data_IF_613459912164
#
_entry.id   IF_613459912164
#
_cell.length_a   1.000
_cell.length_b   1.000
_cell.length_c   1.000
_cell.angle_alpha   90.00
_cell.angle_beta   90.00
_cell.angle_gamma   90.00
#
_symmetry.space_group_name_H-M   'P 1'
#
loop_
_entity.id
_entity.type
_entity.pdbx_description
1 polymer ?
#
# COMPACT_ATOMS: atom_id res chain seq x y z
N UNK A 1 -8.31 -10.97 -30.31
CA UNK A 1 -8.77 -9.50 -30.53
C UNK A 1 -8.46 -8.97 -29.10
N UNK A 2 -7.20 -7.89 -28.43
CA UNK A 2 -5.68 -7.36 -29.18
C UNK A 2 -5.05 -7.57 -27.76
N UNK A 3 -3.82 -8.72 -27.99
CA UNK A 3 -2.41 -8.32 -27.53
C UNK A 3 -2.04 -7.12 -27.53
N UNK A 4 -1.40 -5.94 -26.19
CA UNK A 4 -0.50 -5.05 -26.23
C UNK A 4 0.79 -5.54 -26.07
N UNK A 5 1.38 -5.41 -27.56
CA UNK A 5 2.89 -5.45 -27.21
C UNK A 5 3.54 -4.18 -26.92
N UNK A 6 4.49 -4.61 -26.25
CA UNK A 6 5.19 -3.51 -25.76
C UNK A 6 6.91 -4.08 -26.21
N UNK A 7 7.77 -3.22 -27.05
CA UNK A 7 8.67 -3.03 -27.73
C UNK A 7 9.85 -2.87 -26.33
N UNK A 8 10.24 -3.83 -26.26
CA UNK A 8 12.04 -3.01 -25.60
C UNK A 8 12.74 -2.94 -26.75
N UNK A 9 13.32 -1.39 -26.22
CA UNK A 9 14.60 -1.26 -27.30
C UNK A 9 16.23 -2.02 -27.04
N UNK A 10 16.80 -2.14 -27.70
CA UNK A 10 18.02 -2.92 -27.70
C UNK A 10 19.20 -1.86 -27.26
N UNK A 11 19.32 -0.71 -26.08
CA UNK A 11 20.04 -0.14 -26.15
C UNK A 11 20.74 -0.06 -24.38
N UNK A 12 19.83 -1.22 -23.74
CA UNK A 12 20.50 -0.62 -22.00
C UNK A 12 21.25 -2.07 -22.63
N UNK A 13 21.51 -2.89 -22.84
CA UNK A 13 22.35 -4.22 -23.01
C UNK A 13 23.83 -3.48 -23.08
N UNK A 14 24.47 -2.88 -24.15
CA UNK A 14 25.07 -1.68 -24.56
C UNK A 14 26.13 -0.76 -23.41
N UNK A 15 25.38 -0.26 -22.66
CA UNK A 15 25.79 0.62 -21.51
C UNK A 15 25.98 -0.46 -20.35
N UNK A 16 25.66 -1.48 -19.86
CA UNK A 16 26.33 -2.39 -18.67
C UNK A 16 27.68 -3.09 -19.34
N UNK A 17 28.03 -3.18 -20.79
CA UNK A 17 29.07 -3.84 -21.10
C UNK A 17 30.56 -2.93 -21.37
N UNK A 18 29.99 -1.71 -21.62
CA UNK A 18 31.24 -0.37 -21.68
C UNK A 18 31.60 -0.31 -19.92
N UNK A 19 30.86 -0.59 -19.05
CA UNK A 19 31.20 -0.21 -18.19
C UNK A 19 32.10 -1.20 -17.21
N UNK A 20 31.97 -1.97 -17.66
CA UNK A 20 32.88 -3.55 -17.08
C UNK A 20 34.12 -3.91 -17.64
N UNK A 21 34.32 -3.06 -19.25
CA UNK A 21 35.62 -3.22 -19.44
C UNK A 21 36.55 -2.19 -18.83
N UNK A 22 36.20 -0.81 -18.15
CA UNK A 22 36.79 -0.03 -17.78
C UNK A 22 36.96 -0.21 -16.17
N UNK A 23 36.60 -1.37 -15.22
CA UNK A 23 37.05 -1.62 -14.16
C UNK A 23 38.16 -2.77 -13.85
N UNK A 24 38.17 -3.59 -15.79
CA UNK A 24 39.46 -4.41 -15.87
C UNK A 24 40.81 -3.89 -15.71
N UNK A 25 40.80 -2.62 -15.67
CA UNK A 25 42.30 -2.19 -16.15
C UNK A 25 42.56 -1.39 -14.38
N UNK A 26 41.84 -1.31 -13.36
CA UNK A 26 42.07 -0.50 -12.20
C UNK A 26 42.36 -1.38 -10.95
N UNK A 27 41.97 -2.47 -10.96
CA UNK A 27 41.99 -3.92 -9.66
C UNK A 27 41.77 -4.98 -10.08
N UNK A 28 43.18 -5.65 -10.63
CA UNK A 28 43.03 -6.74 -11.08
C UNK A 28 42.56 -8.31 -10.03
N UNK A 29 42.43 -8.18 -8.83
CA UNK A 29 42.23 -8.86 -7.83
C UNK A 29 40.69 -9.43 -7.12
N UNK A 30 40.24 -7.74 -8.02
CA UNK A 30 38.71 -8.69 -7.27
C UNK A 30 37.05 -9.33 -9.07
N UNK A 31 37.71 -9.58 -9.89
CA UNK A 31 37.39 -10.35 -11.33
C UNK A 31 36.93 -11.77 -10.87
N UNK A 32 37.98 -11.97 -9.49
CA UNK A 32 37.49 -13.61 -9.27
C UNK A 32 36.37 -14.34 -8.75
N UNK A 33 35.82 -13.03 -7.91
CA UNK A 33 34.38 -13.62 -7.66
C UNK A 33 33.39 -13.07 -7.24
N UNK A 34 32.78 -13.23 -9.09
CA UNK A 34 31.86 -12.20 -10.20
C UNK A 34 31.25 -13.32 -10.95
N UNK A 35 32.46 -14.84 -11.02
CA UNK A 35 31.71 -15.26 -12.16
C UNK A 35 30.86 -16.57 -11.79
N UNK A 36 30.48 -16.82 -10.12
CA UNK A 36 29.87 -17.99 -9.69
C UNK A 36 28.23 -17.97 -9.25
N UNK A 37 27.50 -17.01 -10.71
CA UNK A 37 26.27 -17.08 -10.27
C UNK A 37 24.93 -17.07 -11.50
N UNK A 38 25.79 -17.42 -12.59
CA UNK A 38 24.91 -17.90 -13.72
C UNK A 38 25.34 -19.39 -14.39
N UNK A 39 24.89 -20.48 -13.84
CA UNK A 39 24.41 -21.62 -14.46
C UNK A 39 23.39 -22.44 -13.79
N UNK A 40 22.20 -22.61 -14.44
CA UNK A 40 21.46 -23.68 -14.49
C UNK A 40 20.27 -23.78 -14.96
N UNK A 41 19.93 -24.45 -15.52
CA UNK A 41 19.03 -24.78 -16.87
C UNK A 41 17.94 -24.77 -17.00
N UNK A 42 17.09 -24.11 -18.32
CA UNK A 42 15.73 -24.28 -18.90
C UNK A 42 15.58 -25.64 -19.26
N UNK A 43 14.45 -26.49 -18.89
CA UNK A 43 14.10 -27.47 -19.59
C UNK A 43 12.52 -27.39 -20.56
N UNK A 44 12.71 -28.06 -21.41
CA UNK A 44 11.55 -27.81 -22.40
C UNK A 44 10.71 -29.30 -22.26
N UNK A 45 9.56 -28.74 -22.67
CA UNK A 45 8.64 -30.15 -22.49
C UNK A 45 7.36 -29.62 -23.46
N UNK A 46 7.42 -30.28 -24.66
CA UNK A 46 6.59 -29.50 -26.11
C UNK A 46 5.73 -31.27 -26.32
N UNK A 47 4.14 -31.14 -26.16
CA UNK A 47 3.62 -32.16 -27.30
C UNK A 47 2.63 -32.89 -26.15
N UNK A 48 1.54 -33.11 -26.10
CA UNK A 48 0.54 -33.75 -27.44
C UNK A 48 -0.72 -33.14 -27.81
N UNK A 49 -1.44 -33.00 -28.93
CA UNK A 49 -2.85 -33.40 -28.72
C UNK A 49 -3.26 -34.89 -28.88
N UNK A 50 -5.11 -34.86 -28.51
CA UNK A 50 -6.12 -35.73 -29.17
C UNK A 50 -7.14 -35.70 -28.71
N UNK A 51 -8.14 -34.62 -28.89
CA UNK A 51 -9.14 -34.81 -29.77
C UNK A 51 -10.14 -36.05 -29.02
N UNK A 52 -11.34 -34.94 -29.05
CA UNK A 52 -12.73 -35.97 -28.93
C UNK A 52 -13.75 -37.07 -28.37
N UNK A 53 -14.89 -37.15 -28.65
CA UNK A 53 -16.17 -36.46 -27.76
C UNK A 53 -17.14 -37.46 -27.01
N UNK A 54 -18.29 -36.80 -26.53
CA UNK A 54 -19.62 -37.38 -26.25
C UNK A 54 -20.26 -36.47 -25.69
N UNK A 55 -21.58 -36.44 -26.72
CA UNK A 55 -22.63 -35.52 -26.02
C UNK A 55 -24.08 -36.95 -26.24
N UNK A 56 -24.77 -37.08 -25.42
CA UNK A 56 -25.94 -37.67 -25.12
C UNK A 56 -27.10 -36.65 -24.57
N UNK A 57 -27.91 -36.32 -25.23
CA UNK A 57 -29.66 -35.71 -24.79
C UNK A 57 -30.41 -37.00 -24.43
N UNK A 58 -31.08 -36.44 -23.15
CA UNK A 58 -32.50 -37.19 -23.40
C UNK A 58 -33.57 -36.61 -21.88
N UNK A 59 -34.47 -35.12 -22.20
CA UNK A 59 -35.76 -36.19 -22.57
C UNK A 59 -36.58 -36.81 -21.24
N UNK A 60 -37.37 -35.26 -20.96
CA UNK A 60 -38.50 -35.19 -19.86
C UNK A 60 -39.16 -36.54 -19.26
N UNK A 61 -39.63 -36.53 -18.79
CA UNK A 61 -41.01 -36.86 -17.85
C UNK A 61 -41.38 -36.13 -17.05
N UNK A 62 -42.45 -35.44 -16.97
CA UNK A 62 -43.50 -34.36 -16.42
C UNK A 62 -44.58 -35.40 -15.16
N UNK A 63 -44.83 -34.78 -14.25
CA UNK A 63 -45.20 -35.22 -12.91
C UNK A 63 -46.03 -33.57 -12.53
N UNK A 64 -46.90 -33.88 -12.65
CA UNK A 64 -48.20 -32.78 -11.62
C UNK A 64 -48.02 -33.22 -10.20
N UNK A 65 -47.62 -32.47 -9.47
CA UNK A 65 -48.16 -32.52 -8.26
C UNK A 65 -48.70 -31.43 -7.65
N UNK A 66 -50.03 -31.67 -7.34
CA UNK A 66 -51.33 -30.56 -6.14
C UNK A 66 -50.35 -30.15 -4.93
N UNK A 67 -49.85 -28.74 -4.56
CA UNK A 67 -49.20 -29.16 -3.53
C UNK A 67 -49.61 -27.14 -3.18
N UNK A 68 -50.10 -26.86 -2.34
CA UNK A 68 -49.94 -25.95 -0.99
C UNK A 68 -49.62 -24.39 -1.67
N UNK A 69 -50.27 -23.61 -1.34
CA UNK A 69 -50.01 -21.73 -0.93
C UNK A 69 -49.66 -21.85 -0.27
N UNK A 70 -48.04 -21.59 0.46
CA UNK A 70 -47.46 -21.07 1.12
C UNK A 70 -47.19 -20.14 1.16
N UNK A 71 -48.00 -18.81 1.54
CA UNK A 71 -47.45 -17.65 1.57
C UNK A 71 -46.10 -17.31 2.39
N UNK A 72 -45.57 -17.02 1.01
CA UNK A 72 -43.28 -16.44 1.62
C UNK A 72 -43.71 -15.38 1.80
N UNK A 73 -43.51 -15.01 3.42
CA UNK A 73 -43.35 -13.69 3.51
C UNK A 73 -40.99 -13.72 3.78
N UNK A 74 -40.98 -12.98 2.58
CA UNK A 74 -39.66 -12.79 2.61
C UNK A 74 -39.36 -11.78 3.43
N UNK A 75 -37.94 -11.76 4.53
CA UNK A 75 -38.06 -10.55 5.46
C UNK A 75 -36.78 -9.50 4.87
N UNK A 76 -37.71 -8.13 4.78
CA UNK A 76 -37.39 -7.18 3.75
C UNK A 76 -35.72 -6.99 4.73
N UNK A 77 -34.92 -6.90 4.01
CA UNK A 77 -33.65 -6.72 4.28
C UNK A 77 -33.55 -5.50 4.23
N UNK A 78 -33.36 -4.92 5.37
CA UNK A 78 -32.86 -3.50 5.43
C UNK A 78 -31.72 -3.04 4.33
N UNK A 79 -32.22 -2.78 3.13
CA UNK A 79 -31.32 -1.74 2.46
C UNK A 79 -29.79 -0.82 3.52
N UNK A 80 -29.24 -1.29 3.90
CA UNK A 80 -27.97 -0.34 4.55
C UNK A 80 -27.67 0.38 3.71
N UNK A 81 -28.49 1.61 3.58
CA UNK A 81 -27.91 2.68 2.87
C UNK A 81 -26.33 2.87 2.95
N UNK A 82 -25.22 3.02 2.34
CA UNK A 82 -24.07 2.80 2.66
C UNK A 82 -24.14 4.49 1.80
N UNK A 83 -24.03 5.58 3.00
CA UNK A 83 -23.48 6.68 2.72
C UNK A 83 -22.18 6.21 2.11
N UNK A 84 -21.57 6.58 0.82
CA UNK A 84 -20.99 7.12 -0.18
C UNK A 84 -20.44 8.71 0.44
N UNK A 85 -19.67 8.51 1.88
CA UNK A 85 -18.84 9.63 2.42
C UNK A 85 -17.52 9.31 1.48
N UNK A 86 -17.81 10.66 0.86
CA UNK A 86 -15.90 10.69 0.01
C UNK A 86 -14.87 10.86 1.26
N UNK A 87 -14.22 10.06 1.73
CA UNK A 87 -13.80 10.42 2.85
C UNK A 87 -12.33 11.61 2.87
N UNK A 88 -12.04 11.47 1.75
CA UNK A 88 -11.06 13.11 1.33
C UNK A 88 -11.91 14.64 1.08
N UNK A 89 -12.70 14.87 1.11
CA UNK A 89 -13.03 15.42 1.23
C UNK A 89 -12.81 16.66 2.52
N UNK A 90 -12.66 16.24 3.49
CA UNK A 90 -12.20 16.72 5.25
C UNK A 90 -10.62 16.97 4.76
N UNK A 91 -9.80 15.75 4.56
CA UNK A 91 -8.39 16.49 4.77
C UNK A 91 -7.90 17.15 3.94
N UNK A 92 -8.26 17.24 2.86
CA UNK A 92 -8.11 18.34 1.78
C UNK A 92 -8.76 19.82 2.39
N UNK A 93 -10.19 19.58 2.98
CA UNK A 93 -10.47 21.06 3.52
C UNK A 93 -9.62 21.30 4.74
N UNK A 94 -9.20 20.31 5.49
CA UNK A 94 -8.36 20.70 6.62
C UNK A 94 -6.84 21.64 6.21
N UNK A 95 -6.23 20.73 5.22
CA UNK A 95 -5.12 21.18 4.87
C UNK A 95 -4.78 22.50 4.03
N UNK A 96 -5.96 22.85 3.48
CA UNK A 96 -6.67 24.44 2.49
C UNK A 96 -6.28 25.43 3.81
N UNK A 97 -6.40 25.40 4.76
CA UNK A 97 -6.46 25.93 6.47
C UNK A 97 -5.38 25.60 7.31
N UNK A 98 -4.56 24.47 6.99
CA UNK A 98 -3.49 24.59 8.02
C UNK A 98 -2.31 25.11 7.61
N UNK A 99 -1.70 25.73 8.34
CA UNK A 99 -0.15 26.50 8.65
C UNK A 99 0.48 26.08 9.05
N UNK A 100 1.99 25.90 8.78
CA UNK A 100 2.99 25.59 9.43
C UNK A 100 3.28 26.80 10.36
N UNK A 101 3.11 26.76 11.90
CA UNK A 101 3.53 27.47 12.96
C UNK A 101 4.68 27.36 13.47
N UNK A 102 5.35 26.09 13.32
CA UNK A 102 6.56 25.43 14.27
C UNK A 102 6.11 25.00 15.90
N UNK A 103 4.76 25.57 16.22
CA UNK A 103 4.44 25.04 17.30
C UNK A 103 3.71 23.73 18.06
N UNK A 104 3.22 23.94 18.50
CA UNK A 104 2.81 22.98 19.51
C UNK A 104 1.11 22.53 18.59
N UNK A 105 0.98 21.11 18.29
CA UNK A 105 -0.08 20.46 17.15
C UNK A 105 -0.68 19.52 17.97
N UNK A 106 -1.80 19.30 17.43
CA UNK A 106 -2.88 18.07 17.66
C UNK A 106 -1.83 16.89 17.98
N UNK A 107 -1.09 16.42 17.92
CA UNK A 107 0.10 15.26 17.38
C UNK A 107 0.73 15.29 19.11
N UNK A 108 1.25 16.76 19.43
CA UNK A 108 1.49 16.92 20.52
C UNK A 108 1.24 16.67 21.39
N UNK A 109 -0.27 16.89 21.72
CA UNK A 109 -1.09 16.78 22.46
C UNK A 109 -1.62 14.63 22.77
N UNK A 110 -1.45 14.34 21.71
CA UNK A 110 -1.61 12.74 21.69
C UNK A 110 -0.45 12.00 22.45
N UNK A 111 0.81 12.61 21.83
CA UNK A 111 2.06 12.06 22.55
C UNK A 111 2.10 12.50 23.95
N UNK A 112 1.58 13.66 24.63
CA UNK A 112 1.49 13.82 25.68
C UNK A 112 0.35 13.23 26.78
N UNK A 113 -0.41 12.56 26.05
CA UNK A 113 -1.46 11.75 26.25
C UNK A 113 -3.06 12.71 27.11
N UNK A 114 -2.90 13.46 26.28
CA UNK A 114 -3.83 14.79 27.31
C UNK A 114 -5.21 15.01 26.18
N UNK A 115 -5.27 14.27 25.17
CA UNK A 115 -6.11 13.22 24.36
C UNK A 115 -6.20 12.48 24.06
N UNK A 116 -7.30 10.87 24.07
CA UNK A 116 -7.06 9.84 24.03
C UNK A 116 -7.12 10.10 22.30
N UNK A 117 -6.52 8.60 22.55
CA UNK A 117 -6.33 8.20 20.91
C UNK A 117 -5.97 6.45 21.13
N UNK A 118 -6.34 5.54 19.57
CA UNK A 118 -6.32 4.46 19.93
C UNK A 118 -4.77 3.78 19.27
N UNK A 119 -3.65 3.34 20.31
CA UNK A 119 -2.81 3.65 20.05
C UNK A 119 -2.32 1.92 19.48
N UNK A 120 -1.81 2.03 18.11
CA UNK A 120 -1.71 0.71 17.69
C UNK A 120 -0.08 0.17 18.24
N UNK A 121 0.93 1.04 18.08
CA UNK A 121 2.11 0.56 18.25
C UNK A 121 2.80 1.84 18.92
N UNK A 122 3.89 1.60 20.21
CA UNK A 122 4.82 2.81 20.77
C UNK A 122 6.14 2.26 21.03
N UNK A 123 7.07 2.91 20.97
CA UNK A 123 8.52 2.65 21.53
C UNK A 123 8.81 4.07 21.82
N UNK A 124 10.08 4.27 21.98
CA UNK A 124 10.95 5.78 22.91
C UNK A 124 10.96 6.43 21.94
N UNK A 125 10.69 6.57 20.16
CA UNK A 125 11.10 7.23 19.30
C UNK A 125 9.55 7.60 18.70
N UNK A 126 8.78 6.52 18.50
CA UNK A 126 7.43 6.42 17.54
C UNK A 126 6.45 6.48 18.19
N UNK A 127 5.13 6.87 17.55
CA UNK A 127 3.91 6.62 18.11
C UNK A 127 3.10 6.12 16.74
N UNK A 128 2.34 5.17 16.80
CA UNK A 128 1.36 4.79 15.69
C UNK A 128 -0.10 4.98 16.52
N UNK A 129 -0.92 5.65 15.69
CA UNK A 129 -2.38 5.23 16.72
C UNK A 129 -3.67 5.20 15.24
N UNK A 130 -4.90 4.92 15.84
CA UNK A 130 -5.73 5.04 14.39
C UNK A 130 -6.18 6.75 14.05
N UNK A 131 -6.06 6.65 12.83
CA UNK A 131 -6.98 8.15 12.20
C UNK A 131 -8.11 7.79 12.36
N UNK A 132 -8.63 9.07 12.68
CA UNK A 132 -9.94 9.27 12.91
C UNK A 132 -11.42 9.34 12.26
N UNK A 133 -10.54 9.86 10.87
CA UNK A 133 -11.09 9.75 9.82
C UNK A 133 -10.61 9.10 8.57
N UNK A 134 -10.89 7.44 8.96
CA UNK A 134 -10.13 6.71 8.11
C UNK A 134 -10.66 6.49 6.51
N UNK A 135 -9.65 6.45 6.09
CA UNK A 135 -9.97 5.99 4.12
C UNK A 135 -9.95 5.13 3.59
N UNK A 136 -10.19 3.98 4.45
CA UNK A 136 -9.52 2.19 4.32
C UNK A 136 -9.97 1.74 5.80
N UNK A 137 -10.58 0.40 6.26
CA UNK A 137 -10.77 -0.33 6.99
C UNK A 137 -9.63 -0.33 8.02
N UNK A 138 -8.05 -0.38 7.53
CA UNK A 138 -6.96 0.08 8.51
C UNK A 138 -6.49 1.62 7.97
N UNK A 139 -6.65 2.35 8.53
CA UNK A 139 -5.74 3.80 8.46
C UNK A 139 -5.32 4.21 9.31
N UNK A 140 -4.14 4.26 9.76
CA UNK A 140 -3.21 4.55 10.84
C UNK A 140 -1.77 5.47 10.88
N UNK A 141 -1.67 6.54 11.69
CA UNK A 141 -0.81 7.26 11.59
C UNK A 141 0.30 7.22 12.21
N UNK A 142 1.50 7.12 11.73
CA UNK A 142 2.96 6.66 12.68
C UNK A 142 3.69 8.29 12.50
N UNK A 143 4.01 8.81 13.96
CA UNK A 143 4.51 9.56 14.04
C UNK A 143 6.06 9.83 14.84
N UNK A 144 7.08 10.73 14.36
CA UNK A 144 7.71 10.76 15.61
C UNK A 144 7.50 11.12 16.77
N UNK A 145 7.99 11.43 18.14
CA UNK A 145 7.79 11.77 19.62
C UNK A 145 8.63 13.13 19.50
N UNK A 146 9.42 13.29 19.10
CA UNK A 146 10.41 13.99 18.67
C UNK A 146 10.66 14.77 17.63
N UNK A 147 10.01 15.65 17.30
CA UNK A 147 9.94 16.57 15.51
C UNK A 147 11.18 17.06 15.48
N UNK A 148 11.51 18.09 16.61
CA UNK A 148 13.17 18.48 15.88
C UNK A 148 13.28 18.91 14.45
N UNK A 149 11.81 19.75 14.30
CA UNK A 149 11.83 20.83 13.51
C UNK A 149 11.06 19.98 12.14
N UNK A 150 10.80 19.26 12.34
CA UNK A 150 9.87 17.79 11.07
C UNK A 150 8.86 18.18 10.91
N UNK A 151 8.18 18.96 10.93
CA UNK A 151 6.85 19.67 10.72
C UNK A 151 6.48 19.09 9.29
N UNK A 152 7.18 19.12 8.31
CA UNK A 152 6.98 18.22 7.20
C UNK A 152 7.86 17.29 6.84
N UNK A 153 8.24 16.47 5.72
CA UNK A 153 9.12 16.01 5.26
C UNK A 153 10.01 16.68 4.20
N UNK A 154 9.91 17.86 3.79
CA UNK A 154 10.46 19.06 2.78
C UNK A 154 11.57 19.48 3.82
N UNK A 155 11.57 20.19 5.43
CA UNK A 155 12.01 19.87 6.40
C UNK A 155 12.67 19.31 6.74
N UNK A 156 13.08 18.26 6.29
CA UNK A 156 14.03 16.90 6.88
C UNK A 156 15.71 17.42 6.19
N UNK A 157 16.39 17.07 7.28
CA UNK A 157 17.92 17.29 7.07
C UNK A 157 18.60 16.11 7.37
N UNK A 158 19.71 16.46 7.22
CA UNK A 158 20.77 14.60 7.08
C UNK A 158 20.51 13.89 8.66
N UNK A 159 20.92 14.73 9.75
CA UNK A 159 20.46 14.51 11.25
C UNK A 159 18.91 13.29 11.31
N UNK A 160 18.20 13.86 10.73
CA UNK A 160 17.02 13.18 10.61
C UNK A 160 16.30 11.82 10.11
N UNK A 161 17.65 11.36 9.27
CA UNK A 161 17.89 10.10 8.44
C UNK A 161 17.23 8.64 9.05
N UNK A 162 17.88 8.89 10.62
CA UNK A 162 17.90 7.80 11.33
C UNK A 162 16.19 7.84 11.92
N UNK A 163 15.51 8.52 12.06
CA UNK A 163 14.04 8.25 12.66
C UNK A 163 12.98 8.17 11.16
N UNK A 164 13.52 9.00 10.26
CA UNK A 164 12.97 8.31 8.84
C UNK A 164 13.11 6.93 8.24
N UNK A 165 13.92 6.45 8.63
CA UNK A 165 14.26 5.27 8.81
C UNK A 165 13.46 4.17 9.93
N UNK A 166 13.04 4.91 10.92
CA UNK A 166 12.24 4.15 11.83
C UNK A 166 10.93 4.48 11.81
N UNK A 167 10.63 5.77 11.34
CA UNK A 167 8.99 5.48 10.90
C UNK A 167 8.39 4.86 9.85
N UNK A 168 9.54 4.48 9.05
CA UNK A 168 9.16 3.47 7.45
C UNK A 168 9.02 1.88 7.74
N UNK A 169 10.14 1.39 8.75
CA UNK A 169 10.48 0.42 9.71
C UNK A 169 9.10 -0.03 10.47
N UNK A 170 8.45 1.33 10.99
CA UNK A 170 7.00 1.01 12.13
C UNK A 170 6.11 0.69 11.43
N UNK A 171 5.95 1.29 9.82
CA UNK A 171 5.13 0.98 8.96
C UNK A 171 4.94 0.01 8.91
N UNK A 172 6.01 -0.91 8.66
CA UNK A 172 6.07 -2.58 8.42
C UNK A 172 5.55 -3.51 9.59
N UNK A 173 5.99 -3.17 10.92
CA UNK A 173 5.39 -3.48 12.15
C UNK A 173 4.01 -3.11 12.02
N UNK A 174 3.40 -2.00 11.85
CA UNK A 174 2.13 -1.82 12.24
C UNK A 174 1.15 -2.43 11.36
N UNK A 175 1.87 -2.79 9.67
CA UNK A 175 1.09 -3.75 9.04
C UNK A 175 0.74 -4.86 8.92
N UNK A 176 1.64 -5.54 9.73
CA UNK A 176 1.65 -6.81 10.63
C UNK A 176 0.62 -6.68 11.43
N UNK A 177 0.77 -6.41 12.41
CA UNK A 177 0.23 -6.23 13.54
C UNK A 177 -1.52 -5.95 12.81
N UNK A 178 -1.89 -5.36 12.11
CA UNK A 178 -3.25 -5.05 11.74
C UNK A 178 -3.89 -6.11 10.63
N UNK A 179 -2.90 -7.11 10.66
CA UNK A 179 -3.22 -7.99 9.12
C UNK A 179 -3.12 -7.44 8.13
N UNK A 180 -2.40 -6.50 7.54
CA UNK A 180 -2.68 -6.33 6.08
C UNK A 180 -0.67 -6.40 5.34
N UNK A 181 0.09 -7.37 6.02
CA UNK A 181 0.84 -6.96 5.62
C UNK A 181 1.54 -7.60 4.12
N UNK A 182 0.19 -8.19 3.46
CA UNK A 182 0.33 -8.81 2.14
C UNK A 182 0.03 -7.63 1.04
N UNK A 183 -0.23 -6.45 1.61
CA UNK A 183 -0.62 -5.43 0.77
C UNK A 183 -1.54 -4.00 1.75
N UNK A 184 -0.66 -2.97 1.49
CA UNK A 184 -0.88 -1.33 1.99
C UNK A 184 -0.01 -0.40 1.25
N UNK A 185 -0.24 0.83 1.68
CA UNK A 185 0.24 2.09 0.97
C UNK A 185 1.08 2.59 1.86
N UNK A 186 1.82 3.27 2.10
CA UNK A 186 2.33 4.35 2.82
C UNK A 186 2.53 5.79 2.23
N UNK A 187 1.79 6.72 2.47
CA UNK A 187 1.27 8.00 2.28
C UNK A 187 2.49 9.15 3.14
N UNK A 188 2.85 9.77 2.58
CA UNK A 188 3.67 11.00 3.34
C UNK A 188 3.29 12.03 2.75
N UNK A 189 2.82 13.03 3.13
CA UNK A 189 1.82 14.59 2.60
C UNK A 189 2.68 15.56 2.87
N UNK A 190 3.34 16.33 2.12
CA UNK A 190 3.82 17.26 2.47
C UNK A 190 3.06 18.98 1.42
N UNK A 191 2.97 19.99 2.53
CA UNK A 191 2.16 20.84 2.11
C UNK A 191 0.79 20.86 1.44
N UNK A 192 0.06 21.89 1.58
CA UNK A 192 -1.29 22.33 0.99
C UNK A 192 -1.48 21.42 -0.63
N UNK A 193 -1.09 21.37 -1.36
CA UNK A 193 -1.30 20.87 -2.96
C UNK A 193 -0.95 19.32 -2.55
N UNK A 194 -0.66 18.51 -1.80
CA UNK A 194 -0.31 17.15 -1.00
C UNK A 194 -1.44 16.60 0.35
N UNK A 195 -2.11 17.93 0.08
CA UNK A 195 -3.28 17.65 1.50
C UNK A 195 -2.92 16.70 2.78
N UNK A 196 -1.32 17.59 2.86
CA UNK A 196 -0.98 17.56 4.55
C UNK A 196 -1.94 19.18 5.70
N UNK A 197 -2.70 18.33 6.32
CA UNK A 197 -3.44 18.84 7.63
C UNK A 197 -3.09 18.96 8.69
N UNK A 198 -2.02 18.09 9.07
CA UNK A 198 -1.04 18.47 10.72
C UNK A 198 0.28 18.88 10.16
N UNK A 199 1.05 19.96 10.86
CA UNK A 199 2.55 20.11 10.75
C UNK A 199 3.18 19.67 11.23
N UNK A 200 3.05 18.50 11.94
CA UNK A 200 3.82 17.54 12.34
C UNK A 200 4.17 15.93 11.25
N UNK A 201 5.05 15.71 11.30
CA UNK A 201 5.73 14.61 10.12
C UNK A 201 4.61 13.50 10.81
N UNK A 202 3.82 13.05 9.39
CA UNK A 202 3.35 12.09 9.73
C UNK A 202 3.28 10.84 8.43
N UNK A 203 3.27 9.55 8.69
CA UNK A 203 3.33 8.75 7.74
C UNK A 203 1.64 7.78 7.73
N UNK A 204 0.72 7.46 6.88
CA UNK A 204 -0.45 7.22 6.46
C UNK A 204 -0.38 5.60 6.45
N UNK A 205 -0.58 4.55 7.23
CA UNK A 205 -0.62 3.20 6.73
C UNK A 205 -1.82 2.79 6.21
N UNK A 206 -2.03 2.89 5.23
CA UNK A 206 -3.30 2.54 4.53
C UNK A 206 -3.72 1.21 4.13
N UNK A 207 -4.71 0.62 4.38
CA UNK A 207 -4.82 -0.88 3.94
C UNK A 207 -5.95 -1.75 4.14
N UNK A 208 -5.98 -2.67 3.66
CA UNK A 208 -7.51 -3.47 4.60
C UNK A 208 -8.81 -3.64 3.57
N UNK A 209 -8.31 -3.05 2.06
CA UNK A 209 -8.82 -3.44 0.69
C UNK A 209 -8.22 -3.18 -0.14
N UNK A 210 -8.70 -3.00 -1.19
CA UNK A 210 -7.70 -2.81 -2.70
C UNK A 210 -7.84 -0.89 -2.98
N UNK A 211 -6.76 -0.70 -3.26
CA UNK A 211 -6.04 0.62 -2.94
C UNK A 211 -6.24 1.02 -4.80
N UNK A 212 -6.65 2.02 -5.09
CA UNK A 212 -6.96 2.43 -6.54
C UNK A 212 -5.38 3.60 -6.95
N UNK A 213 -5.26 3.63 -8.42
CA UNK A 213 -4.45 4.13 -8.67
C UNK A 213 -5.06 5.20 -10.11
N UNK A 214 -4.37 6.44 -9.90
CA UNK A 214 -3.41 7.38 -8.93
C UNK A 214 -3.63 7.30 -7.85
N UNK A 215 -2.81 7.49 -6.61
CA UNK A 215 -2.72 7.56 -5.14
C UNK A 215 -2.90 8.96 -4.85
N UNK A 216 -4.01 9.71 -5.28
CA UNK A 216 -4.81 10.80 -5.38
C UNK A 216 -6.22 11.17 -6.10
#
# INVERSE_FOLDING_TARGET
MNSFHFIWQPTMAAALASSLSLLRYSLPSLATQLETLIELPFWFCRTSRLALPYATRSIAFSHLSLGSLAASFAPLRPQRFVRHITASSNEEAAAKTAVDTGGPTIFDKIIAKEIPSDIVYEDDKVLAFRDINPQAPVHILIIPKLRDGLTQLSKAEARHGEILGQLLYASKIVAEKEGIAEGFRVVINNGPDACQSVYHLHLHVIGGRQLKWPPG
#
